data_IF_990595098777
#
_entry.id   IF_990595098777
#
_cell.length_a   1.000
_cell.length_b   1.000
_cell.length_c   1.000
_cell.angle_alpha   90.00
_cell.angle_beta   90.00
_cell.angle_gamma   90.00
#
_symmetry.space_group_name_H-M   'P 1'
#
loop_
_entity.id
_entity.type
_entity.pdbx_description
1 polymer ?
#
# COMPACT_ATOMS: atom_id res chain seq x y z
N UNK A 1 7.00 2.86 -25.06
CA UNK A 1 5.94 2.20 -24.10
C UNK A 1 6.18 2.45 -22.94
N UNK A 2 5.40 2.85 -22.24
CA UNK A 2 4.97 3.58 -20.86
C UNK A 2 5.58 2.42 -19.85
N UNK A 3 6.39 2.85 -18.83
CA UNK A 3 7.14 1.61 -18.21
C UNK A 3 5.96 1.30 -16.94
N UNK A 4 6.08 0.27 -17.04
CA UNK A 4 5.27 -1.12 -16.21
C UNK A 4 5.84 -0.92 -14.89
N UNK A 5 4.60 -0.68 -13.88
CA UNK A 5 4.76 -0.68 -12.39
C UNK A 5 6.01 -1.38 -11.36
N UNK A 6 6.18 -2.66 -12.36
CA UNK A 6 7.28 -3.52 -12.47
C UNK A 6 8.43 -2.52 -12.11
N UNK A 7 8.75 -2.26 -13.58
CA UNK A 7 9.80 -1.84 -13.58
C UNK A 7 10.26 -0.51 -12.59
N UNK A 8 9.32 0.63 -12.71
CA UNK A 8 9.83 1.65 -11.76
C UNK A 8 10.19 1.12 -10.25
N UNK A 9 9.49 -0.07 -10.13
CA UNK A 9 9.66 -0.48 -8.78
C UNK A 9 10.95 -1.18 -8.44
N UNK A 10 11.95 -1.79 -9.89
CA UNK A 10 12.92 -2.92 -9.80
C UNK A 10 14.03 -1.57 -9.87
N UNK A 11 13.48 -0.41 -10.20
CA UNK A 11 14.81 0.85 -10.58
C UNK A 11 14.67 2.02 -9.38
N UNK A 12 13.76 1.54 -8.37
CA UNK A 12 13.63 1.88 -6.92
C UNK A 12 12.97 3.31 -7.14
N UNK A 13 12.46 3.72 -8.08
CA UNK A 13 11.50 4.76 -8.80
C UNK A 13 9.97 4.97 -7.84
N UNK A 14 9.42 3.86 -6.94
CA UNK A 14 8.59 3.50 -6.08
C UNK A 14 8.76 2.59 -5.32
N UNK A 15 8.36 2.72 -3.80
CA UNK A 15 8.56 2.10 -2.71
C UNK A 15 7.81 0.24 -3.29
N UNK A 16 6.46 0.62 -3.40
CA UNK A 16 5.39 -0.42 -3.24
C UNK A 16 4.06 -0.54 -4.09
N UNK A 17 4.05 -1.28 -4.88
CA UNK A 17 2.80 -1.36 -5.85
C UNK A 17 2.07 -2.11 -5.23
N UNK A 18 0.65 -1.79 -5.28
CA UNK A 18 -0.93 -2.33 -4.26
C UNK A 18 -1.79 -2.45 -5.37
N UNK A 19 -2.58 -3.29 -4.94
CA UNK A 19 -4.18 -3.69 -5.53
C UNK A 19 -4.78 -2.92 -5.11
N UNK A 20 -5.92 -2.81 -6.04
CA UNK A 20 -6.67 -1.40 -5.97
C UNK A 20 -7.27 -1.99 -4.56
N UNK A 21 -8.25 -3.30 -4.48
CA UNK A 21 -8.99 -3.35 -3.26
C UNK A 21 -8.02 -3.02 -1.54
N UNK A 22 -6.53 -3.07 -1.81
CA UNK A 22 -5.87 -2.60 -0.45
C UNK A 22 -5.47 -1.71 -0.64
N UNK A 23 -5.82 -0.62 -1.49
CA UNK A 23 -5.58 0.51 -1.19
C UNK A 23 -5.88 1.15 -0.17
N UNK A 24 -6.89 1.30 0.16
CA UNK A 24 -7.77 1.92 1.47
C UNK A 24 -7.38 1.32 3.03
N UNK A 25 -6.81 0.28 3.07
CA UNK A 25 -6.01 -0.16 4.25
C UNK A 25 -4.55 0.21 4.52
N UNK A 26 -3.63 0.09 3.07
CA UNK A 26 -2.39 0.61 2.73
C UNK A 26 -2.15 2.33 3.29
N UNK A 27 -3.33 3.15 2.70
CA UNK A 27 -2.94 4.08 3.23
C UNK A 27 -3.53 4.53 4.38
N UNK A 28 -4.58 3.59 5.34
CA UNK A 28 -4.44 4.12 6.46
C UNK A 28 -3.33 4.12 7.66
N UNK A 29 -2.64 2.85 7.07
CA UNK A 29 -1.62 2.17 7.70
C UNK A 29 -0.11 3.55 7.57
N UNK A 30 -0.25 3.75 6.42
CA UNK A 30 0.95 4.63 6.02
C UNK A 30 0.94 6.24 6.55
N UNK A 31 -0.46 6.38 6.87
CA UNK A 31 -1.26 7.96 7.70
C UNK A 31 -0.74 7.44 9.35
N UNK A 32 -0.65 6.55 9.98
CA UNK A 32 -0.98 6.19 11.23
C UNK A 32 0.31 6.11 11.46
N UNK A 33 1.61 5.22 10.86
CA UNK A 33 2.55 5.20 11.22
C UNK A 33 3.06 6.77 10.49
N UNK A 34 3.18 7.50 10.01
CA UNK A 34 3.42 8.80 9.96
C UNK A 34 3.17 9.76 11.05
N UNK A 35 1.94 9.70 11.59
CA UNK A 35 1.47 10.55 12.53
C UNK A 35 1.80 9.25 13.95
N UNK A 36 2.76 8.59 14.02
CA UNK A 36 3.05 7.70 15.09
C UNK A 36 1.81 7.38 16.19
N UNK A 37 0.48 7.11 15.24
CA UNK A 37 -0.84 6.78 15.75
C UNK A 37 -1.08 5.18 16.34
N UNK A 38 -1.51 4.76 16.62
CA UNK A 38 -1.76 3.37 16.60
C UNK A 38 -2.48 3.06 15.21
N UNK A 39 -1.99 1.47 15.23
CA UNK A 39 -2.41 1.44 13.77
C UNK A 39 -3.93 0.56 13.35
N UNK A 40 -4.69 1.02 12.35
CA UNK A 40 -6.12 1.04 12.42
C UNK A 40 -6.41 -0.56 12.77
N UNK A 41 -7.45 -1.05 13.59
CA UNK A 41 -7.83 -2.24 13.78
C UNK A 41 -8.69 -2.62 12.27
N UNK A 42 -8.09 -3.23 11.48
CA UNK A 42 -8.06 -4.03 10.03
C UNK A 42 -9.00 -5.45 10.83
N UNK A 43 -10.52 -5.20 10.38
CA UNK A 43 -11.42 -6.39 10.52
C UNK A 43 -10.50 -7.53 9.27
N UNK A 44 -9.79 -8.24 9.19
CA UNK A 44 -9.55 -8.45 8.07
C UNK A 44 -10.96 -9.19 7.21
N UNK A 45 -10.67 -8.21 6.37
CA UNK A 45 -11.57 -9.05 5.08
C UNK A 45 -11.44 -10.83 4.93
N UNK A 46 -11.66 -11.39 5.74
CA UNK A 46 -11.53 -12.88 5.73
C UNK A 46 -11.76 -13.49 3.73
N UNK A 47 -10.77 -14.00 3.48
CA UNK A 47 -11.10 -14.62 2.02
C UNK A 47 -12.01 -14.82 1.65
N UNK A 48 -12.61 -14.75 0.69
CA UNK A 48 -13.80 -15.44 -0.03
C UNK A 48 -13.46 -15.51 -1.45
#
# INVERSE_FOLDING_TARGET
GFQRSEFLLEHGAIDMIVARSDLPQTIALLIANLQKKDLPKTEAKAAS
#
